data_IF_926483023992
#
_entry.id   IF_926483023992
#
_cell.length_a   1.000
_cell.length_b   1.000
_cell.length_c   1.000
_cell.angle_alpha   90.00
_cell.angle_beta   90.00
_cell.angle_gamma   90.00
#
_symmetry.space_group_name_H-M   'P 1'
#
loop_
_entity.id
_entity.type
_entity.pdbx_description
1 polymer ?
#
# COMPACT_ATOMS: atom_id res chain seq x y z
N UNK A 1 -9.32 17.15 -20.08
CA UNK A 1 -8.58 17.66 -18.78
C UNK A 1 -9.30 16.77 -17.63
N UNK A 2 -9.22 17.17 -16.55
CA UNK A 2 -9.78 16.20 -15.75
C UNK A 2 -10.40 17.57 -14.75
N UNK A 3 -11.16 17.62 -14.52
CA UNK A 3 -11.65 18.86 -13.72
C UNK A 3 -12.01 18.79 -11.94
N UNK A 4 -12.19 17.44 -11.64
CA UNK A 4 -12.35 16.94 -10.48
C UNK A 4 -11.70 15.07 -10.01
N UNK A 5 -11.16 15.35 -9.06
CA UNK A 5 -11.27 13.81 -8.55
C UNK A 5 -11.13 13.78 -7.20
N UNK A 6 -11.11 12.36 -6.60
CA UNK A 6 -10.78 11.76 -5.25
C UNK A 6 -9.57 11.29 -5.00
N UNK A 7 -8.70 11.15 -5.91
CA UNK A 7 -7.63 9.69 -5.85
C UNK A 7 -6.60 10.50 -4.80
N UNK A 8 -6.27 9.52 -4.27
CA UNK A 8 -4.97 9.89 -3.45
C UNK A 8 -3.56 10.90 -4.24
N UNK A 9 -2.97 11.26 -3.50
CA UNK A 9 -2.16 12.47 -3.88
C UNK A 9 -0.79 11.94 -4.05
N UNK A 10 -0.65 10.68 -4.52
CA UNK A 10 0.78 9.93 -4.23
C UNK A 10 0.38 9.47 -5.83
N UNK A 11 -0.85 9.19 -6.33
CA UNK A 11 -0.97 9.23 -7.77
C UNK A 11 -1.02 10.28 -9.01
N UNK A 12 0.37 9.87 -9.79
CA UNK A 12 0.71 11.34 -10.47
C UNK A 12 0.24 11.21 -11.71
N UNK A 13 -1.83 11.70 -11.26
CA UNK A 13 -2.68 12.00 -12.05
C UNK A 13 -2.29 12.92 -12.95
N UNK A 14 -1.49 13.65 -13.20
CA UNK A 14 -1.39 14.62 -14.23
C UNK A 14 -0.35 14.35 -15.19
N UNK A 15 0.58 13.53 -15.30
CA UNK A 15 1.71 12.51 -15.90
C UNK A 15 1.09 12.09 -16.27
N UNK A 16 0.03 11.12 -15.71
CA UNK A 16 -0.96 9.95 -16.82
C UNK A 16 -1.90 10.52 -17.55
N UNK A 17 -2.57 11.61 -17.13
CA UNK A 17 -3.39 12.09 -17.82
C UNK A 17 -2.68 12.79 -19.10
N UNK A 18 -1.98 13.14 -18.95
CA UNK A 18 -0.97 14.24 -20.01
C UNK A 18 -0.85 12.99 -21.40
N UNK A 19 -0.02 12.10 -20.39
CA UNK A 19 0.67 10.58 -21.44
C UNK A 19 -0.48 9.83 -22.37
N UNK A 20 -1.58 9.84 -21.39
CA UNK A 20 -2.40 8.51 -21.74
C UNK A 20 -3.85 9.16 -22.70
N UNK A 21 -4.28 10.21 -21.88
CA UNK A 21 -5.77 10.32 -22.17
C UNK A 21 -5.87 11.05 -23.24
N UNK A 22 -4.74 11.62 -24.25
CA UNK A 22 -5.40 11.93 -25.73
C UNK A 22 -5.72 11.17 -26.81
N UNK A 23 -5.03 10.05 -26.11
CA UNK A 23 -4.66 8.44 -27.19
C UNK A 23 -4.84 7.31 -26.69
N UNK A 24 -5.17 6.89 -25.77
CA UNK A 24 -5.40 5.86 -24.28
C UNK A 24 -5.72 5.78 -23.27
N UNK A 25 -6.99 5.93 -23.58
CA UNK A 25 -8.01 6.01 -22.13
C UNK A 25 -7.90 4.75 -21.74
N UNK A 26 -7.96 4.02 -22.35
CA UNK A 26 -7.81 2.44 -21.82
C UNK A 26 -6.51 1.97 -21.08
N UNK A 27 -5.33 2.31 -21.29
CA UNK A 27 -4.27 2.25 -20.20
C UNK A 27 -3.98 3.80 -19.54
N UNK A 28 -5.00 4.62 -19.70
CA UNK A 28 -4.80 5.38 -18.68
C UNK A 28 -5.34 4.94 -17.43
N UNK A 29 -6.62 4.05 -17.84
CA UNK A 29 -7.88 3.60 -16.59
C UNK A 29 -6.49 2.82 -16.09
N UNK A 30 -6.36 1.40 -16.65
CA UNK A 30 -5.32 0.51 -15.84
C UNK A 30 -4.35 0.73 -15.48
N UNK A 31 -3.32 2.20 -16.18
CA UNK A 31 -1.99 2.22 -14.97
C UNK A 31 -2.34 3.31 -13.97
N UNK A 32 -3.88 3.42 -13.46
CA UNK A 32 -4.53 4.35 -12.60
C UNK A 32 -5.02 2.95 -11.81
N UNK A 33 -5.70 2.05 -12.20
CA UNK A 33 -5.96 0.75 -11.59
C UNK A 33 -4.44 0.60 -10.80
N UNK A 34 -3.76 0.14 -11.49
CA UNK A 34 -2.38 -0.38 -10.87
C UNK A 34 -2.26 0.69 -9.69
N UNK A 35 -1.98 1.34 -9.79
CA UNK A 35 -1.34 2.54 -8.21
C UNK A 35 -2.55 2.55 -7.53
N UNK A 36 -4.38 2.20 -7.45
CA UNK A 36 -4.66 1.92 -6.55
C UNK A 36 -4.66 1.00 -5.66
N UNK A 37 -4.35 -0.49 -6.60
CA UNK A 37 -4.77 -1.73 -6.26
C UNK A 37 -3.79 -2.18 -5.45
N UNK A 38 -2.42 -1.38 -5.65
CA UNK A 38 -1.24 -1.54 -5.16
C UNK A 38 -1.13 -0.75 -3.97
N UNK A 39 -2.00 0.30 -3.74
CA UNK A 39 -2.11 0.91 -2.36
C UNK A 39 -2.71 -0.21 -1.64
N UNK A 40 -4.03 -0.31 -2.46
CA UNK A 40 -4.75 -1.18 -1.78
C UNK A 40 -4.68 -2.21 -1.15
N UNK A 41 -3.25 -3.09 -1.80
CA UNK A 41 -3.01 -4.36 -1.76
C UNK A 41 -1.96 -4.45 -0.53
N UNK A 42 -1.00 -3.34 -0.26
CA UNK A 42 -0.11 -3.44 0.87
C UNK A 42 -1.09 -3.13 2.21
N UNK A 43 -2.35 -1.99 1.78
CA UNK A 43 -3.17 -1.72 3.30
C UNK A 43 -3.78 -2.91 3.93
N UNK A 44 -3.73 -4.05 2.90
CA UNK A 44 -4.48 -5.42 2.70
C UNK A 44 -3.06 -5.95 3.66
N UNK A 45 -2.46 -6.11 3.12
CA UNK A 45 -1.10 -7.31 3.65
C UNK A 45 -0.70 -6.86 5.08
N UNK A 46 -0.91 -5.22 5.29
CA UNK A 46 -0.16 -4.85 6.44
C UNK A 46 -1.42 -5.16 7.99
N UNK A 47 -3.15 -4.98 7.37
CA UNK A 47 -4.23 -5.25 7.81
C UNK A 47 -3.94 -6.79 8.04
N UNK A 48 -3.57 -7.71 7.28
CA UNK A 48 -3.67 -9.50 7.35
C UNK A 48 -2.28 -9.66 8.67
N UNK A 49 -1.05 -9.08 8.23
CA UNK A 49 -0.20 -9.33 8.96
C UNK A 49 -0.22 -9.70 10.29
N UNK A 50 -1.00 -8.41 11.16
CA UNK A 50 -1.94 -8.29 12.03
C UNK A 50 -2.48 -9.26 12.96
N UNK A 51 -4.00 -9.64 12.24
CA UNK A 51 -4.91 -10.42 12.18
C UNK A 51 -4.36 -12.01 12.07
N UNK A 52 -3.16 -12.09 11.37
CA UNK A 52 -2.55 -13.56 11.25
C UNK A 52 -1.70 -14.12 12.14
N UNK A 53 -0.69 -12.96 12.36
CA UNK A 53 0.70 -13.31 13.42
C UNK A 53 0.44 -12.28 14.27
N UNK A 54 -0.67 -11.94 14.85
CA UNK A 54 -0.59 -10.91 16.35
C UNK A 54 0.08 -12.16 17.60
N UNK A 55 0.10 -13.64 17.55
CA UNK A 55 0.87 -14.03 18.35
C UNK A 55 2.26 -14.28 18.20
N UNK A 56 3.02 -13.66 17.51
CA UNK A 56 4.23 -13.27 17.42
C UNK A 56 4.40 -12.36 17.04
N UNK A 57 3.60 -11.15 17.07
CA UNK A 57 3.95 -9.97 16.94
C UNK A 57 4.07 -8.67 17.97
N UNK A 58 5.06 -7.97 18.52
CA UNK A 58 4.60 -6.83 19.42
C UNK A 58 4.00 -5.94 19.87
N UNK A 59 3.21 -5.78 20.09
CA UNK A 59 2.61 -3.85 19.85
C UNK A 59 1.68 -3.93 18.83
N UNK A 60 1.37 -3.23 18.21
CA UNK A 60 0.59 -2.55 17.35
C UNK A 60 1.69 -2.24 16.23
N UNK A 61 1.90 -2.78 14.92
CA UNK A 61 2.83 -2.62 13.91
C UNK A 61 2.18 -0.85 13.40
N UNK A 62 3.49 -0.44 13.10
CA UNK A 62 3.12 1.15 12.57
C UNK A 62 3.59 1.15 10.81
N UNK A 63 2.58 1.76 10.36
CA UNK A 63 2.31 2.10 8.83
C UNK A 63 2.05 3.76 8.62
N UNK A 64 3.40 3.73 7.56
CA UNK A 64 3.03 5.27 7.01
C UNK A 64 1.36 5.30 6.11
N UNK A 65 0.95 6.28 5.51
CA UNK A 65 -0.46 6.86 5.25
C UNK A 65 -0.51 5.89 4.00
N UNK A 66 0.91 5.75 3.21
CA UNK A 66 0.59 5.05 1.59
C UNK A 66 0.85 3.45 1.95
N UNK A 67 0.57 3.15 2.91
CA UNK A 67 1.61 1.86 3.39
C UNK A 67 2.26 0.78 2.79
N UNK A 68 3.32 1.45 2.68
CA UNK A 68 4.71 1.69 2.03
C UNK A 68 6.08 1.42 2.94
N UNK A 69 5.89 2.21 3.77
CA UNK A 69 6.84 1.59 4.88
C UNK A 69 6.23 0.52 6.45
N UNK A 70 6.18 -0.33 6.63
CA UNK A 70 6.18 -0.87 8.05
C UNK A 70 6.66 -1.57 8.86
N UNK A 71 6.23 -0.96 9.96
CA UNK A 71 7.78 -1.17 10.98
C UNK A 71 7.27 -2.01 12.29
N UNK A 72 7.39 -3.11 12.56
CA UNK A 72 6.61 -4.03 13.74
C UNK A 72 8.10 -5.15 14.48
N UNK A 73 7.78 -5.30 15.72
CA UNK A 73 8.51 -6.13 16.64
C UNK A 73 7.88 -7.26 16.91
N UNK A 74 8.77 -8.55 16.34
CA UNK A 74 7.97 -9.79 16.24
C UNK A 74 9.32 -10.29 17.62
N UNK A 75 8.79 -11.74 17.74
CA UNK A 75 9.26 -12.91 19.02
C UNK A 75 9.32 -14.09 17.75
N UNK A 76 10.68 -14.52 18.20
CA UNK A 76 11.09 -16.17 17.58
C UNK A 76 11.17 -17.21 18.27
N UNK A 77 9.65 -18.05 18.29
CA UNK A 77 9.85 -18.86 18.55
C UNK A 77 10.68 -19.89 18.70
N UNK A 78 11.88 -20.75 20.22
CA UNK A 78 12.66 -21.27 20.01
C UNK A 78 14.31 -20.39 20.77
N UNK A 79 14.11 -18.87 20.21
CA UNK A 79 15.16 -18.48 21.39
C UNK A 79 14.75 -18.54 22.93
N UNK A 80 15.01 -19.12 23.60
CA UNK A 80 14.78 -19.39 24.83
C UNK A 80 15.64 -18.42 25.32
N UNK A 81 15.72 -18.17 26.56
CA UNK A 81 16.73 -17.37 27.44
C UNK A 81 18.08 -18.07 26.91
N UNK A 82 19.16 -17.30 26.81
CA UNK A 82 20.36 -18.06 26.91
C UNK A 82 21.16 -16.80 26.49
N UNK A 83 22.29 -16.47 27.08
CA UNK A 83 23.05 -17.20 28.91
C UNK A 83 23.10 -15.43 29.23
#
# INVERSE_FOLDING_TARGET
>A
RIRRHSLPPFIPLERLAREFLPRDLRGFLARLSDHLNAFAGRRFQAEQLQERFSSWIKGTPQRNSLCNLLVFKYDIPGKSQGF
#
